data_IF_441328868184
#
_entry.id   IF_441328868184
#
_cell.length_a   1.000
_cell.length_b   1.000
_cell.length_c   1.000
_cell.angle_alpha   90.00
_cell.angle_beta   90.00
_cell.angle_gamma   90.00
#
_symmetry.space_group_name_H-M   'P 1'
#
loop_
_entity.id
_entity.type
_entity.pdbx_description
1 polymer ?
#
# COMPACT_ATOMS: atom_id res chain seq x y z
N UNK A 1 42.66 21.89 -7.45
CA UNK A 1 41.81 22.52 -7.68
C UNK A 1 41.00 21.46 -7.94
N UNK A 2 39.84 21.66 -6.69
CA UNK A 2 39.02 20.29 -6.35
C UNK A 2 38.08 20.34 -7.33
N UNK A 3 37.32 19.20 -8.27
CA UNK A 3 36.38 18.84 -9.07
C UNK A 3 35.76 18.32 -8.55
N UNK A 4 34.65 18.77 -8.30
CA UNK A 4 33.25 18.29 -7.54
C UNK A 4 32.75 17.89 -8.85
N UNK A 5 32.61 16.63 -8.73
CA UNK A 5 31.79 15.59 -10.11
C UNK A 5 31.40 14.69 -9.45
N UNK A 6 30.45 14.87 -7.84
CA UNK A 6 29.72 13.16 -7.43
C UNK A 6 28.51 13.05 -8.11
N UNK A 7 28.30 11.97 -8.75
CA UNK A 7 27.23 11.10 -8.70
C UNK A 7 25.97 11.33 -8.67
N UNK A 8 25.61 11.22 -9.83
CA UNK A 8 23.97 11.28 -10.42
C UNK A 8 23.84 9.67 -9.85
N UNK A 9 23.59 9.40 -8.63
CA UNK A 9 23.10 7.85 -8.11
C UNK A 9 21.67 7.99 -8.41
N UNK A 10 21.37 7.42 -9.94
CA UNK A 10 19.99 7.20 -10.04
C UNK A 10 19.69 6.12 -9.60
N UNK A 11 19.06 5.65 -8.52
CA UNK A 11 18.39 4.69 -7.97
C UNK A 11 17.44 4.47 -8.92
N UNK A 12 17.27 4.04 -9.91
CA UNK A 12 16.60 3.00 -10.41
C UNK A 12 17.14 1.42 -9.70
N UNK A 13 16.50 0.79 -8.78
CA UNK A 13 16.21 -0.37 -8.08
C UNK A 13 14.72 -0.66 -7.52
N UNK A 14 14.13 -0.69 -8.19
CA UNK A 14 13.07 -2.35 -7.31
C UNK A 14 12.54 -2.02 -5.79
N UNK A 15 11.17 -0.98 -6.18
CA UNK A 15 10.25 -0.99 -4.79
C UNK A 15 9.13 -2.15 -5.12
N UNK A 16 9.41 -3.47 -5.52
CA UNK A 16 8.44 -4.14 -5.44
C UNK A 16 8.12 -4.94 -4.07
N UNK A 17 8.97 -4.33 -3.44
CA UNK A 17 9.51 -4.85 -1.58
C UNK A 17 8.95 -4.16 -0.62
N UNK A 18 8.01 -3.01 -1.70
CA UNK A 18 7.18 -2.23 -0.41
C UNK A 18 5.63 -2.72 -0.28
N UNK A 19 5.40 -3.86 -0.28
CA UNK A 19 4.71 -4.72 -0.28
C UNK A 19 4.55 -4.88 1.51
N UNK A 20 5.81 -5.14 2.02
CA UNK A 20 6.70 -5.36 3.14
C UNK A 20 6.80 -4.10 3.93
N UNK A 21 6.36 -2.75 3.46
CA UNK A 21 5.59 -1.55 4.06
C UNK A 21 5.00 -1.88 5.92
N UNK A 22 5.73 -1.07 6.43
CA UNK A 22 4.96 -1.50 7.88
C UNK A 22 3.32 -1.08 7.90
N UNK A 23 2.64 -0.36 6.60
CA UNK A 23 1.44 -0.41 6.28
C UNK A 23 0.97 -2.13 6.27
N UNK A 24 1.65 -2.53 5.59
CA UNK A 24 1.57 -4.13 4.77
C UNK A 24 1.99 -5.01 6.34
N UNK A 25 2.81 -5.22 6.87
CA UNK A 25 2.46 -5.47 7.90
C UNK A 25 1.36 -5.23 8.88
N UNK A 26 1.16 -4.03 9.19
CA UNK A 26 0.00 -3.49 10.40
C UNK A 26 -1.85 -4.67 9.56
N UNK A 27 -1.96 -4.25 8.27
CA UNK A 27 -3.33 -4.81 8.06
C UNK A 27 -3.29 -6.28 7.60
N UNK A 28 -1.86 -6.63 7.72
CA UNK A 28 -1.64 -8.38 7.49
C UNK A 28 -1.65 -9.00 8.91
N UNK A 29 -1.50 -8.45 9.64
CA UNK A 29 -1.04 -8.82 11.50
C UNK A 29 -1.86 -8.25 12.81
N UNK A 30 -1.75 -7.26 12.33
CA UNK A 30 -2.73 -6.34 13.53
C UNK A 30 -4.29 -5.54 13.12
N UNK A 31 -4.15 -5.85 11.96
CA UNK A 31 -5.56 -5.02 11.66
C UNK A 31 -6.57 -6.16 11.70
N UNK A 32 -7.62 -5.79 12.73
CA UNK A 32 -8.93 -6.56 12.96
C UNK A 32 -10.02 -5.83 12.58
N UNK A 33 -10.16 -4.60 12.90
CA UNK A 33 -11.35 -3.91 12.30
C UNK A 33 -10.35 -2.47 11.83
N UNK A 34 -11.73 -1.86 11.16
CA UNK A 34 -11.03 -0.13 10.92
C UNK A 34 -10.92 0.95 12.43
N UNK A 35 -11.20 0.20 13.84
CA UNK A 35 -10.67 0.85 14.91
C UNK A 35 -9.35 0.47 15.20
N UNK A 36 -9.01 -0.35 14.99
CA UNK A 36 -7.65 -0.13 15.09
C UNK A 36 -6.56 0.48 14.41
N UNK A 37 -7.13 1.71 13.69
CA UNK A 37 -6.68 2.64 13.21
C UNK A 37 -6.91 4.14 14.23
N UNK A 38 -7.56 3.83 15.06
CA UNK A 38 -8.23 5.08 16.33
C UNK A 38 -6.37 5.08 16.83
N UNK A 39 -6.29 6.53 17.48
CA UNK A 39 -5.23 6.96 18.20
C UNK A 39 -5.59 7.37 19.58
N UNK A 40 -4.67 7.02 20.24
CA UNK A 40 -4.39 7.65 21.68
C UNK A 40 -3.55 8.76 21.98
N UNK A 41 -2.84 8.93 20.80
CA UNK A 41 -2.04 10.20 20.81
C UNK A 41 -1.68 10.59 19.31
N UNK A 42 -0.89 11.68 19.27
CA UNK A 42 -0.87 12.32 18.18
C UNK A 42 0.64 11.52 17.32
N UNK A 43 1.37 10.88 18.06
CA UNK A 43 2.36 10.03 16.86
C UNK A 43 2.12 8.76 16.31
N UNK A 44 0.26 8.26 16.97
CA UNK A 44 -0.32 6.79 16.91
C UNK A 44 -1.00 7.54 15.46
N UNK A 45 -1.54 8.74 15.63
CA UNK A 45 -2.79 9.49 14.74
C UNK A 45 -1.77 9.82 13.45
N UNK A 46 -0.74 10.25 13.71
CA UNK A 46 0.33 10.34 12.22
C UNK A 46 0.59 8.73 11.49
N UNK A 47 0.57 8.66 12.23
CA UNK A 47 1.34 6.70 11.72
C UNK A 47 -0.01 6.25 11.13
N UNK A 48 -1.36 6.19 11.69
CA UNK A 48 -2.41 5.77 11.55
C UNK A 48 -3.33 6.51 9.92
N UNK A 49 -2.65 7.77 10.07
CA UNK A 49 -2.95 8.64 9.08
C UNK A 49 -2.39 7.53 7.53
N UNK A 50 -1.13 7.38 7.98
CA UNK A 50 0.37 6.96 7.18
C UNK A 50 -0.21 5.44 6.42
N UNK A 51 -0.60 4.94 7.05
CA UNK A 51 -0.82 3.57 7.24
C UNK A 51 -2.27 3.39 6.44
N UNK A 52 -3.32 4.25 6.60
CA UNK A 52 -4.33 4.32 6.06
C UNK A 52 -3.79 5.11 4.31
N UNK A 53 -3.28 6.01 4.04
CA UNK A 53 -2.82 6.51 2.82
C UNK A 53 -1.97 5.60 2.33
N UNK A 54 -1.05 4.76 2.81
CA UNK A 54 -0.37 3.61 1.93
C UNK A 54 -1.22 2.27 1.83
N UNK A 55 -2.38 2.03 2.48
CA UNK A 55 -3.54 1.25 1.41
C UNK A 55 -4.14 1.63 0.72
N UNK A 56 -4.59 2.95 0.72
CA UNK A 56 -5.38 3.22 -0.48
C UNK A 56 -4.49 3.47 -1.56
N UNK A 57 -3.25 3.88 -1.82
CA UNK A 57 -2.37 4.09 -2.42
C UNK A 57 -2.45 2.80 -3.50
N UNK A 58 -1.69 1.63 -2.37
CA UNK A 58 -1.65 0.37 -2.84
C UNK A 58 -3.05 -0.13 -3.49
N UNK A 59 -3.90 0.07 -3.12
CA UNK A 59 -5.39 -0.43 -3.88
C UNK A 59 -5.41 0.26 -5.11
N UNK A 60 -4.74 1.44 -5.10
CA UNK A 60 -4.95 2.31 -6.61
C UNK A 60 -3.86 1.83 -7.20
N UNK A 61 -2.86 1.35 -6.89
CA UNK A 61 -1.72 0.51 -7.77
C UNK A 61 -2.00 -0.41 -8.43
N UNK A 62 -3.02 -1.58 -7.38
CA UNK A 62 -3.22 -2.63 -8.05
C UNK A 62 -4.86 -2.87 -8.64
N UNK A 63 -5.44 -1.49 -9.03
CA UNK A 63 -6.67 -1.30 -9.38
C UNK A 63 -7.01 -2.56 -10.56
N UNK A 64 -6.03 -2.66 -11.22
CA UNK A 64 -6.24 -3.42 -12.34
C UNK A 64 -6.65 -4.73 -12.30
N UNK A 65 -5.52 -5.47 -11.25
CA UNK A 65 -5.78 -6.87 -10.48
C UNK A 65 -7.56 -6.88 -9.66
N UNK A 66 -7.39 -5.89 -9.03
CA UNK A 66 -8.87 -6.09 -8.09
C UNK A 66 -10.25 -5.61 -8.67
N UNK A 67 -10.64 -5.20 -9.88
CA UNK A 67 -11.28 -4.69 -10.88
C UNK A 67 -11.95 -6.29 -11.35
N UNK A 68 -11.55 -6.76 -12.03
CA UNK A 68 -12.11 -8.35 -12.32
C UNK A 68 -12.50 -9.00 -11.06
N UNK A 69 -11.88 -9.20 -10.26
CA UNK A 69 -11.88 -9.88 -8.86
C UNK A 69 -13.35 -9.60 -8.08
N UNK A 70 -13.56 -8.12 -8.55
CA UNK A 70 -14.82 -7.46 -7.42
C UNK A 70 -16.33 -7.99 -8.02
N UNK A 71 -16.93 -7.70 -7.24
CA UNK A 71 -18.32 -7.50 -7.65
C UNK A 71 -18.63 -5.92 -7.93
N UNK A 72 -20.09 -5.87 -8.52
CA UNK A 72 -20.46 -4.43 -8.59
C UNK A 72 -20.47 -3.60 -7.55
N UNK A 73 -20.65 -3.87 -6.17
CA UNK A 73 -20.48 -3.09 -5.47
C UNK A 73 -19.23 -2.40 -5.08
N UNK A 74 -18.48 -3.62 -5.06
CA UNK A 74 -16.22 -3.64 -5.13
C UNK A 74 -16.05 -2.67 -6.03
N UNK A 75 -16.53 -2.69 -6.98
CA UNK A 75 -15.82 -2.00 -8.24
C UNK A 75 -16.54 -0.15 -8.07
N UNK A 76 -17.63 -0.04 -7.12
CA UNK A 76 -18.20 1.17 -7.01
C UNK A 76 -17.41 1.42 -5.68
N UNK A 77 -16.73 1.09 -5.25
CA UNK A 77 -15.71 1.54 -3.83
C UNK A 77 -14.58 1.67 -4.80
N UNK A 78 -13.98 0.92 -5.37
CA UNK A 78 -12.73 1.01 -6.14
C UNK A 78 -12.52 2.02 -6.97
N UNK A 79 -13.35 2.44 -7.34
CA UNK A 79 -13.52 3.41 -8.27
C UNK A 79 -13.73 4.86 -7.74
N UNK A 80 -14.06 4.98 -6.28
CA UNK A 80 -13.84 6.24 -5.59
C UNK A 80 -12.27 6.45 -4.65
N UNK A 81 -11.02 5.71 -4.74
CA UNK A 81 -10.44 5.23 -4.00
C UNK A 81 -9.29 6.45 -4.54
N UNK A 82 -9.41 6.55 -5.26
CA UNK A 82 -8.46 8.00 -5.86
C UNK A 82 -9.12 9.50 -4.85
N UNK A 83 -10.13 9.61 -4.40
CA UNK A 83 -11.12 10.38 -4.04
C UNK A 83 -10.92 10.65 -2.29
N UNK A 84 -10.41 8.85 -2.36
CA UNK A 84 -10.17 8.83 -0.91
C UNK A 84 -8.93 8.95 -0.37
N UNK A 85 -7.95 8.81 -1.17
CA UNK A 85 -6.56 8.86 -1.24
C UNK A 85 -6.40 10.87 -0.74
N UNK A 86 -7.68 11.39 -1.69
CA UNK A 86 -7.57 13.16 -1.53
C UNK A 86 -7.95 13.49 -0.47
N UNK A 87 -9.00 12.78 0.35
CA UNK A 87 -9.72 12.84 1.37
C UNK A 87 -8.66 12.42 2.65
N UNK A 88 -7.64 11.40 2.78
CA UNK A 88 -6.96 11.31 3.68
C UNK A 88 -5.50 12.36 3.63
N UNK A 89 -5.38 13.02 2.22
CA UNK A 89 -4.31 13.50 2.36
C UNK A 89 -4.82 15.10 2.94
N UNK A 90 -5.94 15.53 2.49
CA UNK A 90 -6.10 16.71 2.90
C UNK A 90 -6.72 16.45 4.21
N UNK A 91 -6.76 15.55 5.31
CA UNK A 91 -7.03 15.66 6.37
C UNK A 91 -5.41 15.41 6.91
N UNK A 92 -4.44 14.81 6.86
CA UNK A 92 -3.51 15.34 7.44
C UNK A 92 -2.71 16.45 7.13
N UNK A 93 -3.14 17.55 5.68
CA UNK A 93 -2.54 18.61 5.52
C UNK A 93 -3.48 19.69 6.65
N UNK A 94 -4.84 19.48 6.98
CA UNK A 94 -5.04 20.09 7.64
C UNK A 94 -5.25 20.33 9.06
N UNK A 95 -5.49 18.51 9.55
CA UNK A 95 -5.22 18.28 11.13
C UNK A 95 -3.61 19.01 12.10
N UNK A 96 -2.67 19.12 11.16
CA UNK A 96 -1.27 19.34 11.77
C UNK A 96 -1.37 20.87 11.71
N UNK A 97 -1.65 21.37 10.74
CA UNK A 97 -1.84 23.09 10.37
C UNK A 97 -2.82 23.48 11.26
N UNK A 98 -3.84 22.98 11.73
CA UNK A 98 -4.89 23.74 12.67
C UNK A 98 -4.35 24.03 13.80
N UNK A 99 -4.77 24.49 14.30
CA UNK A 99 -4.20 24.90 16.00
C UNK A 99 -5.61 24.09 16.97
N UNK A 100 -6.02 22.65 16.57
CA UNK A 100 -7.23 22.00 17.32
C UNK A 100 -6.05 20.91 18.34
N UNK A 101 -6.59 20.80 19.48
CA UNK A 101 -6.39 20.22 20.27
C UNK A 101 -6.50 17.99 19.78
N UNK A 102 -5.74 17.85 20.72
CA UNK A 102 -5.67 16.18 20.03
C UNK A 102 -7.13 15.20 20.27
N UNK A 103 -7.62 15.82 21.01
CA UNK A 103 -9.15 15.38 21.15
C UNK A 103 -9.61 15.63 20.19
N UNK A 104 -9.87 16.96 20.07
CA UNK A 104 -10.77 17.32 18.74
C UNK A 104 -10.13 16.23 17.30
N UNK A 105 -8.90 16.44 16.96
CA UNK A 105 -8.12 15.88 15.93
C UNK A 105 -8.60 14.33 16.24
N UNK A 106 -8.41 13.44 16.84
CA UNK A 106 -9.10 12.43 17.59
C UNK A 106 -10.51 12.08 16.44
N UNK A 107 -11.65 13.08 17.38
CA UNK A 107 -12.81 12.61 16.50
C UNK A 107 -13.03 12.76 15.64
N UNK A 108 -12.24 13.71 14.55
CA UNK A 108 -12.46 13.89 13.04
C UNK A 108 -11.85 12.68 12.46
N UNK A 109 -10.65 12.45 13.07
CA UNK A 109 -9.93 10.80 12.49
C UNK A 109 -10.98 9.96 12.58
N UNK A 110 -11.70 9.73 13.58
CA UNK A 110 -12.32 8.73 13.94
C UNK A 110 -13.40 8.21 13.07
N UNK A 111 -14.02 9.87 12.49
CA UNK A 111 -15.35 10.25 11.86
C UNK A 111 -14.56 9.95 10.10
N UNK A 112 -13.35 10.14 9.77
CA UNK A 112 -13.25 10.07 8.67
C UNK A 112 -12.36 8.54 8.74
N UNK A 113 -12.27 7.77 9.49
CA UNK A 113 -11.96 6.35 9.51
C UNK A 113 -13.69 5.55 9.55
N UNK A 114 -14.73 5.95 10.22
CA UNK A 114 -16.05 5.45 9.79
C UNK A 114 -16.69 5.70 8.35
N UNK A 115 -16.38 6.90 7.70
CA UNK A 115 -16.59 7.73 6.45
C UNK A 115 -15.88 6.17 5.32
N UNK A 116 -14.82 6.59 5.38
CA UNK A 116 -14.19 5.77 4.29
C UNK A 116 -13.95 3.94 4.77
N UNK A 117 -14.34 3.39 6.01
CA UNK A 117 -14.72 2.37 5.83
C UNK A 117 -15.88 1.58 6.20
N UNK A 118 -17.16 2.09 6.36
CA UNK A 118 -18.46 2.03 6.58
C UNK A 118 -19.18 2.46 5.43
N UNK A 119 -19.12 3.80 5.19
CA UNK A 119 -20.32 4.25 4.56
C UNK A 119 -19.25 3.88 2.57
N UNK A 120 -18.10 4.16 2.78
CA UNK A 120 -17.32 4.36 1.54
C UNK A 120 -17.08 2.77 1.00
N UNK A 121 -17.13 1.83 2.20
CA UNK A 121 -17.74 0.26 1.72
C UNK A 121 -16.15 -0.29 1.38
N UNK A 122 -15.08 0.28 1.76
CA UNK A 122 -13.63 -0.22 2.12
C UNK A 122 -13.00 -1.47 2.87
N UNK A 123 -14.00 -1.72 3.74
CA UNK A 123 -14.21 -2.68 4.04
C UNK A 123 -14.33 -3.96 3.08
N UNK A 124 -15.52 -3.97 2.47
CA UNK A 124 -15.54 -4.79 1.45
C UNK A 124 -14.36 -5.41 0.35
N UNK A 125 -13.25 -4.38 0.16
CA UNK A 125 -12.42 -4.23 -0.80
C UNK A 125 -11.08 -5.39 0.10
N UNK A 126 -10.66 -4.91 1.48
CA UNK A 126 -9.80 -5.74 2.11
C UNK A 126 -9.55 -6.82 1.82
N UNK A 127 -11.05 -8.15 1.71
CA UNK A 127 -10.80 -9.71 1.20
C UNK A 127 -10.57 -9.71 -0.03
N UNK A 128 -10.38 -8.94 -1.18
CA UNK A 128 -9.74 -8.71 -2.62
C UNK A 128 -7.92 -8.41 -2.40
N UNK A 129 -7.63 -7.97 -1.59
CA UNK A 129 -6.53 -7.81 -1.18
C UNK A 129 -6.00 -9.08 -0.56
N UNK A 130 -6.43 -9.54 0.31
CA UNK A 130 -5.94 -10.86 0.67
C UNK A 130 -6.22 -11.87 -0.61
N UNK A 131 -7.24 -11.69 -1.04
CA UNK A 131 -7.26 -12.81 -2.26
C UNK A 131 -5.83 -12.95 -2.87
N UNK A 132 -5.56 -11.83 -3.40
CA UNK A 132 -4.15 -11.54 -4.30
C UNK A 132 -3.36 -11.61 -4.09
N UNK A 133 -3.05 -11.82 -2.46
CA UNK A 133 -1.69 -11.46 -1.87
C UNK A 133 -1.60 -13.26 -1.88
N UNK A 134 -2.48 -14.38 -1.68
CA UNK A 134 -2.47 -15.37 -1.27
C UNK A 134 -2.68 -16.17 -2.87
N UNK A 135 -2.66 -15.46 -3.75
CA UNK A 135 -3.01 -16.02 -5.36
C UNK A 135 -1.46 -15.98 -5.68
N UNK A 136 -0.83 -15.01 -4.77
CA UNK A 136 0.68 -14.43 -5.64
C UNK A 136 1.27 -15.96 -5.36
N UNK A 137 1.81 -16.89 -6.44
CA UNK A 137 3.15 -17.81 -5.98
C UNK A 137 3.97 -17.61 -5.45
N UNK A 138 4.36 -18.53 -4.17
CA UNK A 138 5.51 -18.31 -3.20
C UNK A 138 6.75 -18.68 -3.98
N UNK A 139 6.82 -18.42 -5.24
CA UNK A 139 7.77 -18.78 -6.44
C UNK A 139 8.52 -17.98 -7.25
N UNK A 140 8.33 -16.14 -7.55
CA UNK A 140 8.89 -15.78 -8.04
C UNK A 140 10.25 -15.53 -8.34
N UNK A 141 11.48 -16.85 -8.14
CA UNK A 141 12.71 -16.61 -7.81
C UNK A 141 13.33 -17.63 -8.64
N UNK A 142 12.44 -18.38 -9.42
CA UNK A 142 13.04 -19.48 -9.98
C UNK A 142 12.60 -19.64 -11.46
N UNK A 143 11.81 -18.93 -12.10
CA UNK A 143 11.67 -18.95 -13.35
C UNK A 143 12.37 -17.92 -14.42
N UNK A 144 13.44 -17.66 -14.47
CA UNK A 144 14.26 -17.06 -15.08
C UNK A 144 15.50 -17.61 -15.42
N UNK A 145 15.81 -18.78 -14.84
CA UNK A 145 17.10 -19.73 -14.89
C UNK A 145 17.20 -20.60 -15.72
N UNK A 146 16.22 -21.36 -16.60
CA UNK A 146 16.04 -22.49 -17.27
C UNK A 146 16.09 -22.40 -18.80
N UNK A 147 15.95 -21.16 -19.11
CA UNK A 147 16.16 -21.35 -20.83
C UNK A 147 17.57 -21.62 -21.39
N UNK A 148 18.14 -22.02 -20.23
CA UNK A 148 19.94 -22.60 -21.21
C UNK A 148 20.38 -23.72 -20.71
N UNK A 149 19.57 -24.52 -21.78
CA UNK A 149 19.84 -25.71 -21.55
C UNK A 149 21.51 -26.09 -23.22
N UNK A 150 22.03 -26.70 -22.72
CA UNK A 150 23.44 -26.45 -21.99
C UNK A 150 24.66 -26.76 -23.48
N UNK A 151 25.40 -26.13 -23.90
CA UNK A 151 26.16 -25.77 -25.03
C UNK A 151 27.80 -25.80 -24.27
N UNK A 152 27.87 -27.09 -23.31
CA UNK A 152 29.29 -27.35 -22.97
C UNK A 152 29.98 -28.39 -23.27
N UNK A 153 29.50 -29.50 -24.22
CA UNK A 153 29.27 -30.95 -24.65
C UNK A 153 30.04 -31.23 -25.71
N UNK A 154 29.93 -30.24 -26.87
CA UNK A 154 30.40 -30.48 -28.17
C UNK A 154 31.84 -29.57 -28.58
N UNK A 155 32.90 -29.44 -27.60
CA UNK A 155 33.96 -28.68 -28.37
C UNK A 155 35.09 -29.02 -27.91
N UNK A 156 35.37 -30.41 -27.64
CA UNK A 156 36.87 -31.33 -27.17
C UNK A 156 36.70 -32.58 -27.65
N UNK A 157 36.25 -32.63 -28.97
CA UNK A 157 37.37 -33.50 -29.75
C UNK A 157 37.61 -33.21 -31.24
N UNK A 158 38.40 -32.69 -31.28
CA UNK A 158 39.62 -32.90 -31.99
C UNK A 158 40.67 -33.20 -31.82
#
# INVERSE_FOLDING_TARGET
MLKYGTLLLLIAATTYADLLSEAGDFFSKHFTDFKSLFADNEKELQQNMDRLRDLLITIQEKMSLLKPLADDAQKATLEKIGSLVSQVNNFQKNVFNAKLDFNQKRDNWEHLIKNIFVTEGLNKILPLLQKIQNSAPATFTTLLLTCIAPLLSIALRE
#
